data_IF_412775852974
#
_entry.id   IF_412775852974
#
_cell.length_a   1.000
_cell.length_b   1.000
_cell.length_c   1.000
_cell.angle_alpha   90.00
_cell.angle_beta   90.00
_cell.angle_gamma   90.00
#
_symmetry.space_group_name_H-M   'P 1'
#
loop_
_entity.id
_entity.type
_entity.pdbx_description
1 polymer ?
#
# COMPACT_ATOMS: atom_id res chain seq x y z
N UNK A 1 -0.51 1.07 -12.51
CA UNK A 1 0.77 1.22 -13.57
C UNK A 1 1.07 -0.92 -13.51
N UNK A 2 1.10 -1.59 -14.59
CA UNK A 2 1.73 -2.72 -14.52
C UNK A 2 3.12 -3.04 -14.71
N UNK A 3 3.94 -3.59 -14.29
CA UNK A 3 5.26 -4.19 -14.34
C UNK A 3 5.59 -5.17 -13.94
N UNK A 4 5.94 -5.89 -15.86
CA UNK A 4 6.77 -6.79 -16.14
C UNK A 4 8.03 -7.36 -15.65
N UNK A 5 7.72 -8.38 -14.47
CA UNK A 5 9.42 -8.73 -14.01
C UNK A 5 9.83 -10.06 -15.08
N UNK A 6 11.51 -10.20 -15.31
CA UNK A 6 12.13 -10.90 -15.85
C UNK A 6 11.73 -12.59 -15.92
N UNK A 7 11.24 -12.73 -14.89
CA UNK A 7 10.76 -14.20 -14.38
C UNK A 7 9.11 -14.30 -14.68
N UNK A 8 8.57 -13.33 -16.24
CA UNK A 8 7.25 -13.39 -16.54
C UNK A 8 5.82 -12.76 -15.42
N UNK A 9 6.03 -12.91 -14.11
CA UNK A 9 5.31 -12.13 -13.37
C UNK A 9 4.92 -10.78 -13.73
N UNK A 10 3.63 -10.34 -12.94
CA UNK A 10 2.99 -9.03 -13.27
C UNK A 10 3.53 -8.34 -11.67
N UNK A 11 3.59 -7.11 -11.82
CA UNK A 11 3.31 -6.78 -10.53
C UNK A 11 2.58 -5.23 -10.91
N UNK A 12 1.36 -5.17 -10.30
CA UNK A 12 0.25 -4.06 -10.41
C UNK A 12 0.51 -2.90 -9.27
N UNK A 13 1.08 -1.91 -9.37
CA UNK A 13 0.88 -0.63 -8.97
C UNK A 13 -0.46 -0.05 -8.78
N UNK A 14 -1.72 -0.37 -8.53
CA UNK A 14 -3.01 -0.25 -8.45
C UNK A 14 -3.15 0.76 -7.35
N UNK A 15 -2.79 0.59 -6.24
CA UNK A 15 -3.00 1.67 -4.36
C UNK A 15 -1.72 1.72 -4.48
N UNK A 16 -1.56 2.54 -3.58
CA UNK A 16 -0.91 2.78 -2.13
C UNK A 16 -1.00 1.81 -1.33
N UNK A 17 0.30 1.28 -0.61
CA UNK A 17 0.66 0.48 0.50
C UNK A 17 0.38 -0.83 0.31
N UNK A 18 0.88 -0.96 -1.11
CA UNK A 18 1.24 -2.73 -1.21
C UNK A 18 2.08 -2.83 -0.69
N UNK A 19 2.27 -4.37 0.15
CA UNK A 19 3.29 -4.89 0.43
C UNK A 19 4.48 -4.82 0.08
N UNK A 20 4.85 -5.27 -1.54
CA UNK A 20 5.73 -5.32 -2.19
C UNK A 20 6.31 -3.78 -3.22
N UNK A 21 6.08 -2.71 -2.73
CA UNK A 21 6.53 -1.97 -3.35
C UNK A 21 7.09 -0.60 -1.89
N UNK A 22 8.30 -0.29 -1.93
CA UNK A 22 8.70 0.85 -1.33
C UNK A 22 9.67 1.64 -1.99
N UNK A 23 10.39 2.61 -0.90
CA UNK A 23 11.50 3.43 -1.21
C UNK A 23 12.57 3.40 -0.61
N UNK A 24 13.32 3.92 -1.20
CA UNK A 24 15.04 3.88 -0.93
C UNK A 24 15.51 5.54 -1.15
N UNK A 25 16.21 5.71 -0.18
CA UNK A 25 16.58 7.00 -0.13
C UNK A 25 18.21 7.26 0.01
N UNK A 26 19.05 7.12 -1.05
CA UNK A 26 19.82 7.08 -1.29
C UNK A 26 21.07 7.70 0.34
N UNK A 27 22.24 7.38 0.43
CA UNK A 27 22.83 7.59 1.69
C UNK A 27 23.06 9.27 1.45
N UNK A 28 23.53 9.64 0.66
CA UNK A 28 23.39 10.70 0.08
C UNK A 28 22.71 11.98 0.60
N UNK A 29 21.68 11.60 -0.04
CA UNK A 29 20.26 12.56 0.23
C UNK A 29 19.65 12.22 1.61
N UNK A 30 20.11 11.33 2.53
CA UNK A 30 19.64 11.20 3.98
C UNK A 30 19.34 12.66 4.98
N UNK A 31 20.96 12.72 4.87
CA UNK A 31 20.80 13.78 5.89
C UNK A 31 20.09 15.08 5.18
N UNK A 32 20.25 15.52 3.70
CA UNK A 32 19.20 16.76 3.40
C UNK A 32 18.17 16.45 3.38
N UNK A 33 17.55 14.96 3.51
CA UNK A 33 15.86 14.88 4.06
C UNK A 33 15.36 15.15 5.30
N UNK A 34 16.76 14.76 6.27
CA UNK A 34 16.40 14.98 7.39
C UNK A 34 16.38 16.58 8.05
N UNK A 35 17.11 16.93 7.61
CA UNK A 35 17.43 18.61 7.72
C UNK A 35 16.42 19.21 7.03
N UNK A 36 15.68 19.00 5.94
CA UNK A 36 14.42 19.26 5.60
C UNK A 36 13.06 19.34 6.19
N UNK A 37 12.97 18.09 7.02
CA UNK A 37 12.11 17.63 7.70
C UNK A 37 12.34 18.23 8.86
N UNK A 38 13.22 18.36 9.50
CA UNK A 38 13.48 19.15 11.05
C UNK A 38 13.10 20.92 11.08
N UNK A 39 13.06 21.28 9.72
CA UNK A 39 12.56 22.65 9.43
C UNK A 39 11.36 23.04 9.31
N UNK A 40 10.31 21.94 9.17
CA UNK A 40 9.16 22.20 8.65
C UNK A 40 8.50 21.83 10.20
N UNK A 41 7.09 22.67 9.71
CA UNK A 41 5.80 22.00 11.15
C UNK A 41 5.53 20.65 10.88
N UNK A 42 5.23 20.50 9.53
CA UNK A 42 4.67 19.31 9.37
C UNK A 42 5.15 18.70 8.23
N UNK A 43 5.53 17.48 7.92
CA UNK A 43 6.13 17.20 6.88
C UNK A 43 5.09 16.41 5.77
N UNK A 44 5.53 16.85 4.71
CA UNK A 44 4.35 16.53 3.62
C UNK A 44 5.03 15.28 3.05
N UNK A 45 4.40 14.59 2.26
CA UNK A 45 4.60 13.34 1.68
C UNK A 45 5.82 13.34 0.14
N UNK A 46 5.58 14.92 -0.37
CA UNK A 46 6.50 15.55 -1.21
C UNK A 46 7.57 15.29 -0.92
N UNK A 47 8.18 16.21 0.51
CA UNK A 47 9.37 16.41 0.82
C UNK A 47 10.18 14.94 0.76
N UNK A 48 9.60 13.91 1.18
CA UNK A 48 10.06 12.52 1.58
C UNK A 48 10.13 11.86 0.01
N UNK A 49 9.37 12.15 -1.19
CA UNK A 49 9.29 11.62 -2.41
C UNK A 49 10.44 12.62 -2.88
N UNK A 50 10.78 13.31 -2.71
CA UNK A 50 12.12 14.21 -3.34
C UNK A 50 13.19 13.32 -3.38
N UNK A 51 13.04 12.86 -2.35
CA UNK A 51 14.55 12.19 -2.15
C UNK A 51 14.92 10.73 -2.21
N UNK A 52 13.39 10.42 -2.28
CA UNK A 52 13.26 8.89 -2.50
C UNK A 52 12.99 8.05 -4.26
N UNK A 53 13.64 7.05 -4.38
CA UNK A 53 13.18 6.10 -5.78
C UNK A 53 12.60 5.02 -5.13
N UNK A 54 11.54 5.39 -6.64
CA UNK A 54 10.62 3.99 -5.77
C UNK A 54 11.45 3.04 -6.28
N UNK A 55 11.03 1.72 -5.55
CA UNK A 55 11.45 0.13 -5.37
C UNK A 55 10.66 -0.56 -5.20
N UNK A 56 10.28 -1.88 -6.28
CA UNK A 56 9.32 -3.37 -6.23
C UNK A 56 10.24 -4.10 -5.71
N UNK A 57 9.09 -5.12 -5.49
CA UNK A 57 9.62 -6.38 -5.70
C UNK A 57 8.40 -7.69 -6.33
N UNK A 58 9.14 -8.17 -6.97
CA UNK A 58 8.60 -9.37 -7.34
C UNK A 58 8.24 -10.63 -6.45
N UNK A 59 6.74 -11.08 -6.42
CA UNK A 59 6.45 -11.86 -5.31
C UNK A 59 6.93 -13.08 -5.94
N UNK A 60 7.00 -13.74 -7.14
CA UNK A 60 7.56 -15.20 -7.31
C UNK A 60 8.99 -15.37 -7.68
N UNK A 61 9.67 -14.57 -7.46
CA UNK A 61 10.97 -14.46 -7.93
C UNK A 61 12.13 -14.09 -6.88
N UNK A 62 11.68 -12.94 -6.11
CA UNK A 62 11.45 -11.98 -5.62
C UNK A 62 13.24 -11.04 -6.17
N UNK A 63 12.93 -10.76 -7.22
CA UNK A 63 13.91 -9.65 -7.86
C UNK A 63 13.31 -8.62 -7.69
N UNK A 64 14.47 -7.48 -7.33
CA UNK A 64 13.85 -5.92 -6.96
C UNK A 64 13.85 -5.10 -8.18
N UNK A 65 12.86 -4.29 -8.16
CA UNK A 65 13.05 -3.40 -9.37
C UNK A 65 13.26 -2.11 -9.02
N UNK A 66 14.16 -1.65 -9.63
CA UNK A 66 14.18 0.10 -9.14
C UNK A 66 13.46 0.94 -10.47
N UNK A 67 13.03 1.79 -9.94
CA UNK A 67 12.43 2.97 -11.30
C UNK A 67 13.54 4.20 -11.10
N UNK A 68 14.14 4.39 -12.47
CA UNK A 68 14.81 5.49 -12.34
C UNK A 68 14.45 6.36 -13.82
N UNK A 69 14.07 8.06 -13.59
CA UNK A 69 14.03 8.64 -14.69
C UNK A 69 13.36 7.82 -15.75
N UNK A 70 11.51 7.02 -14.82
CA UNK A 70 10.99 6.03 -16.10
C UNK A 70 11.34 5.22 -16.61
N UNK A 71 12.39 4.49 -16.41
CA UNK A 71 13.01 2.78 -16.46
C UNK A 71 12.78 2.13 -15.34
N UNK A 72 12.76 0.98 -15.62
CA UNK A 72 12.86 -0.02 -14.43
C UNK A 72 14.38 -0.78 -14.91
N UNK A 73 15.33 -0.60 -13.68
CA UNK A 73 16.31 -1.86 -13.53
C UNK A 73 15.99 -3.01 -12.49
N UNK A 74 16.35 -3.92 -12.84
CA UNK A 74 16.06 -5.47 -12.58
C UNK A 74 17.63 -5.96 -11.69
N UNK A 75 17.08 -6.17 -10.26
CA UNK A 75 18.26 -6.77 -9.53
C UNK A 75 18.21 -7.89 -8.88
N UNK A 76 18.51 -9.04 -9.10
CA UNK A 76 17.94 -10.43 -8.87
C UNK A 76 18.42 -11.04 -7.50
N UNK A 77 17.75 -11.71 -6.98
CA UNK A 77 18.39 -11.72 -4.97
C UNK A 77 19.23 -13.39 -5.31
N UNK A 78 20.29 -13.28 -4.86
CA UNK A 78 21.05 -14.67 -4.76
C UNK A 78 20.32 -15.34 -3.96
N UNK A 79 19.55 -15.70 -3.17
CA UNK A 79 18.82 -16.58 -2.40
C UNK A 79 17.09 -15.91 -2.54
N UNK A 80 16.32 -15.87 -3.69
CA UNK A 80 14.92 -15.79 -3.62
C UNK A 80 13.96 -16.23 -2.52
N UNK A 81 14.26 -17.49 -2.05
CA UNK A 81 13.18 -17.73 -0.82
C UNK A 81 13.61 -17.52 0.40
N UNK A 82 14.77 -16.80 0.35
CA UNK A 82 15.05 -16.17 1.75
C UNK A 82 15.14 -14.40 2.05
N UNK A 83 14.70 -13.65 0.72
CA UNK A 83 14.76 -12.89 0.02
C UNK A 83 12.86 -11.89 -0.03
N UNK A 84 12.34 -13.30 0.26
CA UNK A 84 10.96 -12.86 0.28
C UNK A 84 10.62 -11.97 0.75
N UNK A 85 9.88 -11.08 1.02
CA UNK A 85 9.35 -9.88 1.55
C UNK A 85 10.23 -8.55 1.82
N UNK A 86 11.45 -8.41 1.37
CA UNK A 86 12.54 -7.80 1.98
C UNK A 86 12.15 -5.94 2.25
N UNK A 87 10.95 -5.52 1.09
CA UNK A 87 10.85 -4.33 1.12
C UNK A 87 9.21 -4.05 1.79
N UNK A 88 8.84 -4.94 2.52
CA UNK A 88 7.79 -5.03 3.30
C UNK A 88 8.10 -4.72 4.37
N UNK A 89 7.06 -3.79 5.16
CA UNK A 89 7.00 -3.65 6.28
C UNK A 89 7.59 -4.41 7.70
N UNK A 90 8.30 -3.72 8.65
CA UNK A 90 8.95 -4.44 9.79
C UNK A 90 7.80 -4.78 10.66
N UNK A 91 6.62 -4.32 10.54
CA UNK A 91 5.70 -4.81 11.31
C UNK A 91 4.93 -6.31 10.77
N UNK A 92 4.95 -6.62 9.54
CA UNK A 92 4.51 -7.49 8.52
C UNK A 92 3.14 -7.73 7.96
N UNK A 93 2.49 -8.61 8.91
CA UNK A 93 1.17 -8.51 8.93
C UNK A 93 0.21 -7.44 9.87
N UNK A 94 1.28 -7.30 10.80
CA UNK A 94 0.87 -6.23 11.65
C UNK A 94 1.05 -5.08 11.15
N UNK A 95 1.16 -4.67 10.37
CA UNK A 95 1.10 -3.24 9.89
C UNK A 95 -0.14 -2.72 10.03
N UNK A 96 -0.13 -1.52 10.95
CA UNK A 96 -1.73 -0.71 10.71
C UNK A 96 -2.59 -0.05 9.02
N UNK A 97 -3.12 -0.94 8.66
CA UNK A 97 -3.41 -0.59 7.53
C UNK A 97 -4.72 0.16 7.54
N UNK A 98 -5.06 0.65 6.18
CA UNK A 98 -6.29 1.54 5.81
C UNK A 98 -7.27 0.52 5.61
N UNK A 99 -8.53 0.88 5.98
CA UNK A 99 -9.75 -0.08 5.26
C UNK A 99 -10.79 1.38 4.60
N UNK A 100 -11.11 0.91 3.54
CA UNK A 100 -11.60 2.24 2.32
C UNK A 100 -12.71 0.80 1.60
N UNK A 101 -14.11 2.11 1.55
CA UNK A 101 -15.27 1.43 1.01
C UNK A 101 -15.69 2.62 0.26
N UNK A 102 -15.95 2.82 -0.88
CA UNK A 102 -16.45 3.83 -1.53
C UNK A 102 -18.08 3.32 -2.73
N UNK A 103 -18.84 3.08 -2.45
CA UNK A 103 -19.71 3.17 -3.35
C UNK A 103 -20.46 3.94 -4.27
N UNK A 104 -20.39 3.93 -5.66
CA UNK A 104 -20.69 5.21 -6.51
C UNK A 104 -21.90 4.46 -7.50
N UNK A 105 -22.53 4.72 -7.92
CA UNK A 105 -23.52 4.95 -9.39
C UNK A 105 -23.23 3.48 -9.44
N UNK A 106 -23.89 2.20 -8.27
CA UNK A 106 -24.45 1.04 -8.36
C UNK A 106 -22.81 0.39 -8.26
N UNK A 107 -21.54 0.53 -8.03
CA UNK A 107 -20.70 -0.24 -8.20
C UNK A 107 -19.97 -0.15 -6.89
N UNK A 108 -19.26 -0.83 -6.11
CA UNK A 108 -18.59 -0.93 -4.85
C UNK A 108 -16.99 -1.05 -5.21
N UNK A 109 -16.54 -0.30 -4.03
CA UNK A 109 -15.17 -0.85 -3.98
C UNK A 109 -14.84 -1.02 -2.40
N UNK A 110 -13.97 -1.68 -1.85
CA UNK A 110 -13.58 -2.40 -0.90
C UNK A 110 -12.44 -3.02 -0.69
N UNK A 111 -11.58 -2.29 -0.05
CA UNK A 111 -9.96 -2.45 -0.16
C UNK A 111 -9.61 -2.36 1.34
N UNK A 112 -8.54 -3.40 1.58
CA UNK A 112 -8.03 -2.98 3.08
C UNK A 112 -6.61 -4.27 2.62
N UNK A 113 -5.62 -3.25 2.35
CA UNK A 113 -4.41 -3.82 1.77
C UNK A 113 -3.24 -3.49 2.92
N UNK A 114 -1.99 -4.39 2.20
CA UNK A 114 -1.04 -4.31 3.07
C UNK A 114 -0.60 -5.39 3.23
N UNK A 115 -1.20 -6.30 3.55
CA UNK A 115 -0.80 -7.87 3.82
C UNK A 115 -0.13 -8.45 3.01
N UNK A 116 0.53 -9.74 2.84
CA UNK A 116 0.50 -10.84 2.15
C UNK A 116 -0.35 -11.93 2.43
N UNK A 117 -1.06 -12.20 2.89
CA UNK A 117 -2.18 -12.83 3.60
C UNK A 117 -3.39 -12.86 3.63
N UNK A 118 -3.67 -11.55 4.52
CA UNK A 118 -4.83 -10.98 3.96
C UNK A 118 -4.63 -9.45 3.80
N UNK A 119 -5.60 -9.86 2.47
CA UNK A 119 -5.73 -8.25 1.71
C UNK A 119 -6.84 -8.65 1.09
N UNK A 120 -7.88 -7.51 0.85
CA UNK A 120 -8.72 -7.25 -0.29
C UNK A 120 -8.77 -6.33 -0.95
N UNK A 121 -9.11 -6.69 -2.27
CA UNK A 121 -9.26 -5.32 -3.43
C UNK A 121 -9.98 -6.11 -4.14
N UNK A 122 -11.74 -5.53 -4.04
CA UNK A 122 -12.70 -6.11 -4.62
C UNK A 122 -12.96 -4.55 -5.37
N UNK A 123 -13.45 -4.47 -6.41
CA UNK A 123 -14.01 -3.59 -7.18
C UNK A 123 -15.44 -3.33 -8.31
N UNK A 124 -15.87 -4.68 -7.92
CA UNK A 124 -17.15 -4.99 -8.39
C UNK A 124 -18.11 -5.26 -8.17
N UNK A 125 -18.24 -5.40 -6.50
CA UNK A 125 -19.42 -5.23 -5.94
C UNK A 125 -20.50 -5.06 -6.19
N UNK A 126 -21.28 -5.64 -7.03
CA UNK A 126 -22.88 -5.47 -7.21
C UNK A 126 -24.18 -4.86 -6.30
N UNK A 127 -24.19 -4.79 -4.76
CA UNK A 127 -24.73 -5.14 -4.04
C UNK A 127 -24.40 -4.13 -2.95
N UNK A 128 -25.16 -3.13 -2.53
CA UNK A 128 -24.68 -2.44 -1.88
C UNK A 128 -25.06 -3.17 0.26
N UNK A 129 -25.83 -3.67 0.08
CA UNK A 129 -25.62 -4.10 1.49
C UNK A 129 -24.83 -5.47 1.53
N UNK A 130 -24.48 -6.59 0.93
CA UNK A 130 -23.22 -7.29 0.97
C UNK A 130 -21.91 -6.14 1.15
N UNK A 131 -21.70 -5.22 0.30
CA UNK A 131 -20.58 -4.45 0.49
C UNK A 131 -20.39 -3.60 2.02
N UNK A 132 -21.24 -3.61 2.49
CA UNK A 132 -21.49 -2.49 3.61
C UNK A 132 -21.59 -3.73 4.74
N UNK A 133 -21.78 -4.98 4.57
CA UNK A 133 -22.28 -6.00 6.10
C UNK A 133 -20.07 -6.47 5.70
N UNK A 134 -19.77 -6.88 4.96
CA UNK A 134 -18.33 -6.87 4.30
C UNK A 134 -17.17 -5.86 4.74
N UNK A 135 -17.85 -4.39 4.28
CA UNK A 135 -17.07 -3.76 5.12
C UNK A 135 -17.20 -3.92 6.72
N UNK A 136 -18.03 -3.64 7.45
CA UNK A 136 -18.30 -3.26 9.32
C UNK A 136 -17.40 -4.96 9.63
N UNK A 137 -17.97 -5.78 8.62
CA UNK A 137 -16.72 -7.01 9.90
C UNK A 137 -15.53 -6.88 9.51
N UNK A 138 -15.30 -6.57 7.81
CA UNK A 138 -13.62 -5.88 7.89
C UNK A 138 -13.25 -5.13 8.97
N UNK A 139 -13.93 -4.25 9.68
CA UNK A 139 -13.87 -2.62 10.43
C UNK A 139 -13.89 -3.28 12.03
N UNK A 140 -14.44 -4.46 12.08
CA UNK A 140 -15.02 -4.77 13.33
C UNK A 140 -13.52 -5.75 13.85
N UNK A 141 -13.20 -6.52 13.09
CA UNK A 141 -11.75 -7.46 13.03
C UNK A 141 -11.03 -6.72 12.88
N UNK A 142 -10.33 -5.79 12.21
CA UNK A 142 -9.21 -4.93 12.01
C UNK A 142 -8.88 -4.38 13.06
N UNK A 143 -9.95 -3.52 13.49
CA UNK A 143 -9.77 -3.23 14.76
C UNK A 143 -9.52 -3.90 16.03
N UNK A 144 -10.24 -4.55 16.19
CA UNK A 144 -9.90 -5.85 17.40
C UNK A 144 -8.89 -6.72 17.61
N UNK A 145 -8.30 -6.71 16.20
CA UNK A 145 -6.79 -7.04 16.20
C UNK A 145 -5.70 -5.76 16.51
N UNK A 146 -6.09 -4.59 16.42
CA UNK A 146 -5.00 -3.37 16.74
C UNK A 146 -4.30 -3.12 15.48
N UNK A 147 -4.59 -3.40 14.02
CA UNK A 147 -4.31 -3.35 12.54
C UNK A 147 -5.14 -2.48 12.17
N UNK A 148 -5.74 -1.58 12.08
CA UNK A 148 -6.45 -0.42 11.69
C UNK A 148 -5.95 0.87 12.32
N UNK A 149 -5.53 1.66 10.75
CA UNK A 149 -4.62 2.70 11.09
C UNK A 149 -5.91 3.52 10.98
N UNK A 150 -7.10 4.04 10.32
CA UNK A 150 -8.06 4.50 9.82
C UNK A 150 -8.87 3.39 8.85
N UNK A 151 -10.48 4.25 8.84
CA UNK A 151 -11.25 3.35 7.90
C UNK A 151 -12.14 4.79 7.19
N UNK A 152 -13.13 4.50 6.24
CA UNK A 152 -14.37 5.13 5.96
C UNK A 152 -14.79 4.44 5.21
N UNK A 153 -16.15 4.59 4.94
CA UNK A 153 -17.68 4.05 4.05
C UNK A 153 -18.26 5.64 3.82
N UNK A 154 -18.16 5.01 2.37
CA UNK A 154 -18.96 6.22 1.36
C UNK A 154 -20.32 5.45 0.55
N UNK A 155 -21.63 6.20 0.23
CA UNK A 155 -22.23 5.88 -0.53
C UNK A 155 -22.94 7.28 -1.40
N UNK A 156 -22.34 7.38 -2.22
CA UNK A 156 -22.28 8.28 -3.40
C UNK A 156 -21.85 9.69 -3.32
N UNK A 157 -20.64 9.57 -2.60
CA UNK A 157 -20.47 10.60 -2.00
C UNK A 157 -20.27 11.36 -0.22
N UNK A 158 -21.61 10.29 0.19
CA UNK A 158 -21.91 10.66 1.65
C UNK A 158 -21.13 9.93 2.06
N UNK A 159 -20.47 10.58 3.28
CA UNK A 159 -19.73 9.70 5.10
C UNK A 159 -20.54 9.16 5.50
N UNK A 160 -20.52 7.53 5.18
CA UNK A 160 -21.71 6.80 6.17
C UNK A 160 -20.87 6.18 7.35
N UNK A 161 -19.53 6.23 7.35
CA UNK A 161 -18.79 6.01 8.19
C UNK A 161 -17.31 6.48 8.35
N UNK A 162 -16.83 6.59 9.30
CA UNK A 162 -15.23 7.07 9.65
C UNK A 162 -15.06 6.78 10.91
N UNK A 163 -13.57 5.92 10.78
CA UNK A 163 -12.98 6.40 12.08
C UNK A 163 -11.14 6.23 11.95
N UNK A 164 -11.17 6.87 12.73
CA UNK A 164 -11.08 7.87 13.73
C UNK A 164 -12.13 9.12 13.28
N UNK A 165 -13.11 9.32 13.86
CA UNK A 165 -14.01 10.38 13.62
C UNK A 165 -13.32 11.52 13.76
N UNK A 166 -13.25 12.82 12.83
CA UNK A 166 -12.62 13.42 12.83
C UNK A 166 -13.44 14.64 13.65
#
# INVERSE_FOLDING_TARGET
>A
MKIHCKCGATISDSSDFIYNKGYVVPDQDLEDLQDEIEQVKEVDLGTIWKYSKTLYQCHECSCLILELNDEYHFFSADSPDKSKYAVRSVFGEKWKRHLRGNWNRGKGSLWWGGGVQDQAFDFDVRDWEEMSNRYFEAFERLKNEGILRDSFLRKDGEMIHEWPSK
#
